data_IF_582216592098
#
_entry.id   IF_582216592098
#
_cell.length_a   1.000
_cell.length_b   1.000
_cell.length_c   1.000
_cell.angle_alpha   90.00
_cell.angle_beta   90.00
_cell.angle_gamma   90.00
#
_symmetry.space_group_name_H-M   'P 1'
#
loop_
_entity.id
_entity.type
_entity.pdbx_description
1 polymer ?
#
# COMPACT_ATOMS: atom_id res chain seq x y z
N UNK A 1 -24.82 5.69 -11.64
CA UNK A 1 -24.21 5.47 -10.49
C UNK A 1 -23.73 6.73 -9.85
N UNK A 2 -22.71 7.55 -10.38
CA UNK A 2 -22.32 8.11 -10.06
C UNK A 2 -23.33 9.60 -9.72
N UNK A 3 -24.23 9.70 -10.34
CA UNK A 3 -25.70 11.05 -10.31
C UNK A 3 -26.13 11.03 -8.95
N UNK A 4 -26.23 9.75 -8.64
CA UNK A 4 -26.85 9.28 -7.07
C UNK A 4 -25.80 10.17 -5.74
N UNK A 5 -24.71 10.26 -6.06
CA UNK A 5 -23.95 10.85 -5.34
C UNK A 5 -23.93 12.75 -5.37
N UNK A 6 -23.33 12.59 -6.56
CA UNK A 6 -23.22 14.45 -6.82
C UNK A 6 -24.30 14.79 -8.13
N UNK A 7 -25.03 14.47 -8.30
CA UNK A 7 -26.38 15.02 -8.92
C UNK A 7 -25.58 14.63 -10.77
N UNK A 8 -26.38 15.72 -11.36
CA UNK A 8 -25.91 16.08 -12.69
C UNK A 8 -24.93 15.88 -13.27
N UNK A 9 -24.37 14.70 -13.88
CA UNK A 9 -23.44 14.59 -14.71
C UNK A 9 -22.66 15.22 -16.14
N UNK A 10 -21.41 15.89 -16.02
CA UNK A 10 -21.32 16.38 -17.53
C UNK A 10 -20.38 15.06 -18.32
N UNK A 11 -19.28 14.54 -17.98
CA UNK A 11 -18.33 13.95 -18.76
C UNK A 11 -18.10 12.29 -17.19
N UNK A 12 -17.55 11.76 -17.76
CA UNK A 12 -16.64 10.25 -17.20
C UNK A 12 -15.93 9.93 -17.87
N UNK A 13 -15.21 9.47 -17.39
CA UNK A 13 -14.13 8.64 -18.14
C UNK A 13 -13.26 7.78 -17.32
N UNK A 14 -12.60 6.62 -17.95
CA UNK A 14 -11.45 6.06 -16.81
C UNK A 14 -10.51 6.96 -16.09
N UNK A 15 -10.38 6.22 -15.30
CA UNK A 15 -9.01 7.08 -14.12
C UNK A 15 -8.33 6.68 -13.18
N UNK A 16 -7.04 6.83 -13.54
CA UNK A 16 -6.10 5.69 -12.65
C UNK A 16 -5.52 5.04 -12.94
N UNK A 17 -4.34 4.16 -12.48
CA UNK A 17 -3.73 2.43 -12.85
C UNK A 17 -4.03 1.66 -11.80
N UNK A 18 -4.91 2.05 -11.35
CA UNK A 18 -4.88 0.79 -10.09
C UNK A 18 -5.75 -0.50 -10.80
N UNK A 19 -5.41 -1.67 -10.07
CA UNK A 19 -5.32 -2.79 -10.85
C UNK A 19 -6.77 -3.99 -9.72
N UNK A 20 -7.11 -3.08 -8.77
CA UNK A 20 -8.11 -3.84 -8.08
C UNK A 20 -9.52 -3.13 -7.81
N UNK A 21 -10.21 -1.60 -8.20
CA UNK A 21 -11.12 -1.19 -8.08
C UNK A 21 -11.49 -0.57 -9.50
N UNK A 22 -12.65 -0.79 -9.87
CA UNK A 22 -12.61 0.00 -11.52
C UNK A 22 -13.02 1.24 -11.01
N UNK A 23 -12.37 2.58 -11.34
CA UNK A 23 -12.29 3.56 -11.16
C UNK A 23 -12.38 4.70 -12.05
N UNK A 24 -13.42 5.75 -12.40
CA UNK A 24 -13.93 6.77 -13.10
C UNK A 24 -13.13 7.82 -12.82
N UNK A 25 -12.99 8.87 -13.38
CA UNK A 25 -13.26 10.37 -13.18
C UNK A 25 -14.59 11.09 -13.55
N UNK A 26 -15.12 11.55 -12.75
CA UNK A 26 -16.22 12.68 -12.93
C UNK A 26 -16.67 13.44 -13.09
N UNK A 27 -17.13 14.56 -13.87
CA UNK A 27 -17.43 15.91 -14.39
C UNK A 27 -18.35 16.16 -13.06
N UNK A 28 -18.75 16.61 -12.45
CA UNK A 28 -20.07 16.87 -11.87
C UNK A 28 -20.60 18.74 -11.30
N UNK A 29 -21.44 19.29 -11.20
CA UNK A 29 -21.65 20.34 -10.97
C UNK A 29 -21.10 21.94 -9.75
N UNK A 30 -20.84 20.65 -8.86
CA UNK A 30 -19.48 21.12 -7.63
C UNK A 30 -18.52 20.49 -7.91
N UNK A 31 -17.89 20.25 -9.33
CA UNK A 31 -16.27 19.98 -9.12
C UNK A 31 -15.86 18.22 -9.48
N UNK A 32 -14.74 17.76 -9.75
CA UNK A 32 -14.39 16.84 -9.88
C UNK A 32 -14.53 15.67 -9.40
N UNK A 33 -14.61 14.34 -9.24
CA UNK A 33 -15.24 13.55 -8.51
C UNK A 33 -14.40 12.26 -8.92
N UNK A 34 -13.75 11.43 -8.22
CA UNK A 34 -13.21 9.86 -8.55
C UNK A 34 -14.37 9.09 -7.48
N UNK A 35 -14.91 7.70 -8.35
CA UNK A 35 -16.35 7.16 -8.73
C UNK A 35 -15.58 5.99 -9.20
N UNK A 36 -15.99 5.02 -7.63
CA UNK A 36 -15.42 3.61 -7.32
C UNK A 36 -15.95 2.55 -7.93
N UNK A 37 -15.92 1.67 -8.35
CA UNK A 37 -16.76 0.31 -7.84
C UNK A 37 -15.66 -0.59 -7.22
N UNK A 38 -16.23 -0.90 -5.82
CA UNK A 38 -15.23 -1.75 -5.20
C UNK A 38 -15.38 -3.53 -5.46
N UNK A 39 -13.96 -4.11 -5.24
CA UNK A 39 -13.83 -5.25 -6.14
C UNK A 39 -14.22 -6.30 -4.34
N UNK A 40 -15.61 -6.72 -4.99
CA UNK A 40 -15.61 -7.47 -3.16
C UNK A 40 -15.14 -8.76 -3.99
N UNK A 41 -14.33 -9.57 -4.93
CA UNK A 41 -13.42 -10.68 -4.79
C UNK A 41 -12.28 -10.35 -3.98
N UNK A 42 -11.65 -8.97 -3.84
CA UNK A 42 -10.55 -8.66 -2.84
C UNK A 42 -11.05 -7.77 -1.97
N UNK A 43 -12.25 -7.63 -1.19
CA UNK A 43 -12.73 -6.95 -0.47
C UNK A 43 -14.22 -7.27 -0.04
N UNK A 44 -13.89 -8.52 0.42
CA UNK A 44 -15.82 -9.63 0.61
C UNK A 44 -16.57 -8.61 1.33
N UNK A 45 -16.40 -7.85 2.26
CA UNK A 45 -17.36 -6.94 3.22
C UNK A 45 -16.77 -5.45 2.52
N UNK A 46 -17.47 -4.84 1.58
CA UNK A 46 -16.82 -3.29 1.18
C UNK A 46 -17.78 -2.74 1.89
N UNK A 47 -18.80 -3.05 2.73
CA UNK A 47 -19.68 -2.13 3.86
C UNK A 47 -18.51 -1.39 4.98
N UNK A 48 -17.85 -2.24 5.54
CA UNK A 48 -16.73 -2.64 6.67
C UNK A 48 -15.70 -2.15 6.42
N UNK A 49 -15.32 -1.90 5.13
CA UNK A 49 -14.07 -1.07 4.46
C UNK A 49 -14.46 0.14 4.43
N UNK A 50 -15.31 0.05 3.56
CA UNK A 50 -16.25 1.78 3.96
C UNK A 50 -16.31 2.55 5.09
N UNK A 51 -16.75 1.93 5.94
CA UNK A 51 -17.26 1.99 7.84
C UNK A 51 -15.66 2.37 8.13
N UNK A 52 -14.02 1.84 8.06
CA UNK A 52 -12.94 1.94 8.56
C UNK A 52 -12.72 3.37 7.90
N UNK A 53 -13.10 3.84 5.96
CA UNK A 53 -12.62 4.99 5.75
C UNK A 53 -13.46 6.32 6.60
N UNK A 54 -15.06 5.72 6.80
CA UNK A 54 -15.25 7.03 7.27
C UNK A 54 -15.53 7.42 8.39
N UNK A 55 -14.46 5.92 9.52
CA UNK A 55 -14.34 6.58 10.65
C UNK A 55 -12.95 7.56 11.09
N UNK A 56 -11.70 7.18 9.86
CA UNK A 56 -10.91 7.65 9.88
C UNK A 56 -10.47 9.26 9.06
N UNK A 57 -11.88 9.14 8.11
CA UNK A 57 -12.05 10.44 7.30
C UNK A 57 -12.32 11.64 8.50
N UNK A 58 -13.51 11.19 9.23
CA UNK A 58 -14.09 12.31 10.37
C UNK A 58 -13.38 12.46 11.29
N UNK A 59 -12.19 11.30 11.51
CA UNK A 59 -11.60 12.13 12.42
C UNK A 59 -9.70 13.02 12.27
N UNK A 60 -9.56 12.73 10.75
CA UNK A 60 -8.94 13.31 9.66
C UNK A 60 -9.29 14.61 9.75
N UNK A 61 -10.40 15.38 9.66
CA UNK A 61 -11.27 16.12 9.26
C UNK A 61 -10.50 16.69 7.76
N UNK A 62 -10.50 16.07 6.83
CA UNK A 62 -9.92 16.15 5.46
C UNK A 62 -8.68 16.33 5.40
N UNK A 63 -7.86 16.15 6.76
CA UNK A 63 -6.48 16.50 5.95
C UNK A 63 -5.74 14.94 5.79
N UNK A 64 -4.80 14.89 4.88
CA UNK A 64 -3.99 14.14 4.09
C UNK A 64 -4.58 13.06 3.41
N UNK A 65 -5.78 13.14 3.41
CA UNK A 65 -7.03 12.31 2.72
C UNK A 65 -8.07 12.52 1.74
N UNK A 66 -8.53 12.22 0.56
CA UNK A 66 -9.43 12.91 -0.16
C UNK A 66 -10.89 12.77 0.70
N UNK A 67 -11.71 13.79 0.19
CA UNK A 67 -13.03 13.46 1.02
C UNK A 67 -13.86 12.66 0.60
N UNK A 68 -14.45 11.46 1.30
CA UNK A 68 -15.40 10.36 0.67
C UNK A 68 -16.40 11.45 0.47
N UNK A 69 -17.67 10.86 -0.34
CA UNK A 69 -18.78 11.67 -0.57
C UNK A 69 -19.58 10.87 -0.61
N UNK A 70 -20.72 11.09 0.53
CA UNK A 70 -21.44 10.75 0.70
C UNK A 70 -22.93 10.88 -0.22
N UNK A 71 -23.58 10.16 -0.75
CA UNK A 71 -25.42 10.30 -1.33
C UNK A 71 -26.01 11.70 -0.19
N UNK A 72 -26.81 11.54 -1.02
CA UNK A 72 -27.72 13.00 -0.50
C UNK A 72 -28.82 12.50 0.80
N UNK A 73 -28.79 11.15 0.96
CA UNK A 73 -29.78 10.20 2.09
C UNK A 73 -28.31 10.20 3.23
N UNK A 74 -27.20 10.35 3.07
CA UNK A 74 -26.08 9.77 3.74
C UNK A 74 -25.21 8.67 3.90
N UNK A 75 -25.90 8.02 2.56
CA UNK A 75 -25.13 6.63 2.70
C UNK A 75 -23.36 6.97 1.98
N UNK A 76 -22.60 5.89 2.56
CA UNK A 76 -21.59 6.33 1.84
C UNK A 76 -20.31 5.23 0.86
N UNK A 77 -21.86 3.81 0.75
CA UNK A 77 -21.69 2.95 -0.11
C UNK A 77 -23.21 2.93 -0.82
N UNK A 78 -23.14 2.66 -2.10
CA UNK A 78 -24.53 1.94 -2.76
C UNK A 78 -24.19 0.91 -3.86
N UNK A 79 -25.24 0.28 -3.83
CA UNK A 79 -25.05 -1.21 -4.91
C UNK A 79 -26.38 -0.71 -5.71
N UNK A 80 -25.36 -1.42 -6.83
CA UNK A 80 -25.69 -1.53 -8.40
C UNK A 80 -26.16 -2.97 -8.54
N UNK A 81 -27.06 -3.96 -8.66
CA UNK A 81 -27.16 -4.72 -8.32
C UNK A 81 -26.15 -5.59 -7.54
N UNK A 82 -24.74 -6.41 -7.98
CA UNK A 82 -23.85 -7.18 -7.04
C UNK A 82 -22.71 -5.89 -7.14
N UNK A 83 -22.99 -4.78 -7.21
CA UNK A 83 -21.47 -3.89 -7.55
C UNK A 83 -21.83 -2.62 -6.70
N UNK A 84 -21.02 -2.69 -5.63
CA UNK A 84 -20.87 -1.81 -4.66
C UNK A 84 -19.86 -0.55 -5.31
N UNK A 85 -20.41 0.90 -4.91
CA UNK A 85 -20.09 1.66 -5.63
C UNK A 85 -19.81 3.11 -4.41
N UNK A 86 -18.55 3.98 -4.60
CA UNK A 86 -18.73 5.04 -3.46
C UNK A 86 -17.99 5.90 -4.53
N UNK A 87 -17.67 7.49 -3.55
CA UNK A 87 -17.68 8.44 -4.88
C UNK A 87 -16.25 9.46 -3.45
N UNK A 88 -15.28 10.07 -3.87
CA UNK A 88 -14.68 10.31 -3.17
C UNK A 88 -14.16 11.98 -3.97
N UNK A 89 -14.66 13.25 -3.36
CA UNK A 89 -13.64 14.42 -4.06
C UNK A 89 -12.45 13.86 -4.91
N UNK A 90 -12.04 14.87 -5.95
CA UNK A 90 -10.78 14.81 -6.66
C UNK A 90 -10.07 15.14 -5.52
N UNK A 91 -8.86 14.61 -4.81
CA UNK A 91 -7.77 15.60 -4.45
C UNK A 91 -6.62 16.23 -5.72
N UNK A 92 -6.35 17.08 -5.25
CA UNK A 92 -5.03 17.86 -6.43
C UNK A 92 -4.21 16.93 -6.14
N UNK A 93 -3.35 16.94 -7.43
CA UNK A 93 -1.58 16.24 -7.95
C UNK A 93 -1.97 15.19 -8.13
N UNK A 94 -1.03 13.99 -8.53
CA UNK A 94 -1.08 13.17 -9.20
C UNK A 94 0.14 11.97 -8.66
N UNK A 95 0.18 10.56 -8.56
CA UNK A 95 1.23 10.01 -7.89
C UNK A 95 2.65 10.26 -8.95
N UNK A 96 3.41 9.98 -8.19
CA UNK A 96 4.98 10.28 -8.76
C UNK A 96 5.61 8.77 -9.05
N UNK A 97 5.68 8.01 -10.15
CA UNK A 97 6.56 6.73 -10.54
C UNK A 97 7.83 7.02 -9.82
N UNK A 98 8.61 5.22 -9.16
CA UNK A 98 9.35 5.72 -8.72
C UNK A 98 10.83 6.22 -9.42
N UNK A 99 11.06 6.40 -10.72
CA UNK A 99 11.41 7.12 -11.80
C UNK A 99 11.81 8.52 -11.32
N UNK A 100 10.86 9.14 -11.57
CA UNK A 100 10.04 10.58 -11.32
C UNK A 100 10.67 11.21 -9.63
N UNK A 101 10.58 10.37 -9.01
CA UNK A 101 10.42 10.78 -7.17
C UNK A 101 12.09 11.22 -7.05
N UNK A 102 11.74 12.77 -7.52
CA UNK A 102 13.59 13.17 -6.18
C UNK A 102 13.45 12.62 -4.97
N UNK A 103 14.67 12.63 -4.13
CA UNK A 103 14.56 12.94 -3.07
C UNK A 103 14.16 13.33 -2.33
N UNK A 104 13.94 14.78 -2.39
CA UNK A 104 13.15 16.13 -2.01
C UNK A 104 11.90 15.61 -1.89
N UNK A 105 11.08 14.89 -3.11
CA UNK A 105 9.55 14.60 -3.01
C UNK A 105 9.47 13.58 -2.18
N UNK A 106 10.55 12.29 -2.38
CA UNK A 106 10.32 11.56 -1.31
C UNK A 106 10.76 11.55 -0.03
N UNK A 107 11.30 12.85 0.12
CA UNK A 107 11.35 13.55 2.22
C UNK A 107 9.93 13.44 2.28
N UNK A 108 9.48 14.25 1.24
CA UNK A 108 8.21 14.90 1.54
C UNK A 108 6.93 13.88 1.52
N UNK A 109 7.08 12.88 0.89
CA UNK A 109 6.38 11.55 0.76
C UNK A 109 6.42 11.13 1.89
N UNK A 110 7.68 10.79 2.70
CA UNK A 110 8.24 10.15 4.24
C UNK A 110 7.24 11.36 5.01
N UNK A 111 7.25 12.38 5.30
CA UNK A 111 7.19 13.70 6.22
C UNK A 111 5.35 13.33 6.29
N UNK A 112 4.84 13.75 4.59
CA UNK A 112 3.32 12.89 4.53
C UNK A 112 2.57 11.84 5.84
N UNK A 113 3.24 10.37 5.33
CA UNK A 113 3.28 9.71 6.20
C UNK A 113 3.23 9.45 7.52
N UNK A 114 4.15 10.36 8.09
CA UNK A 114 4.49 10.37 9.27
C UNK A 114 3.87 11.53 10.43
N UNK A 115 3.15 12.65 9.21
CA UNK A 115 2.04 13.15 9.60
C UNK A 115 0.79 12.36 9.80
N UNK A 116 0.38 11.94 8.94
CA UNK A 116 -0.78 11.05 8.65
C UNK A 116 -1.19 10.12 9.67
N UNK A 117 0.30 9.38 10.29
CA UNK A 117 0.24 8.90 11.44
C UNK A 117 -0.22 9.38 13.27
N UNK A 118 0.78 10.47 12.78
CA UNK A 118 0.67 11.29 14.32
C UNK A 118 -0.94 11.73 14.16
N UNK A 119 -1.32 12.03 12.98
CA UNK A 119 -3.21 12.74 12.87
C UNK A 119 -3.80 11.68 13.65
N UNK A 120 -3.71 10.29 13.00
CA UNK A 120 -4.46 8.88 14.10
C UNK A 120 -3.83 8.24 14.74
N UNK A 121 -3.27 9.36 15.92
CA UNK A 121 -2.50 8.33 17.18
C UNK A 121 -3.37 8.36 18.43
N UNK A 122 -3.71 8.75 18.12
CA UNK A 122 -5.42 8.92 19.08
C UNK A 122 -6.27 8.30 18.70
N UNK A 123 -6.54 7.95 17.46
CA UNK A 123 -7.91 7.50 17.14
C UNK A 123 -7.55 5.71 17.82
N UNK A 124 -8.90 5.16 18.42
CA UNK A 124 -8.83 3.90 18.80
C UNK A 124 -8.97 2.94 17.70
N UNK A 125 -7.51 2.49 18.12
CA UNK A 125 -7.42 0.88 16.57
C UNK A 125 -8.74 -0.13 16.34
N UNK A 126 -9.26 -0.04 17.86
CA UNK A 126 -10.37 -1.31 18.59
C UNK A 126 -11.72 -0.99 17.66
N UNK A 127 -11.63 0.13 17.53
CA UNK A 127 -12.90 1.09 16.44
C UNK A 127 -13.06 0.50 15.10
N UNK A 128 -11.99 -0.22 14.66
CA UNK A 128 -11.82 -0.46 13.33
C UNK A 128 -12.02 -2.10 13.11
N UNK A 129 -12.96 -2.51 11.95
CA UNK A 129 -13.03 -3.72 11.49
C UNK A 129 -11.46 -4.28 10.72
N UNK A 130 -10.98 -5.25 11.06
CA UNK A 130 -9.77 -5.94 10.48
C UNK A 130 -10.30 -6.72 9.11
N UNK A 131 -10.42 -5.93 8.16
CA UNK A 131 -11.20 -6.08 6.79
C UNK A 131 -9.99 -7.09 5.80
N UNK A 132 -8.89 -7.49 6.12
CA UNK A 132 -8.10 -8.64 5.71
C UNK A 132 -7.41 -9.20 6.91
N UNK A 133 -7.96 -10.33 7.21
CA UNK A 133 -6.93 -11.00 8.04
C UNK A 133 -5.61 -11.17 7.58
N UNK A 134 -4.60 -10.50 8.35
CA UNK A 134 -2.98 -11.42 8.27
C UNK A 134 -2.82 -10.93 7.02
N UNK A 135 -3.21 -9.61 6.77
CA UNK A 135 -2.70 -8.96 5.55
C UNK A 135 -1.28 -8.43 5.46
N UNK A 136 -0.74 -8.05 6.41
CA UNK A 136 0.68 -8.06 6.82
C UNK A 136 1.19 -9.33 7.43
N UNK A 137 1.58 -10.26 7.04
CA UNK A 137 2.65 -11.66 7.94
C UNK A 137 3.03 -12.56 7.14
N UNK A 138 4.59 -12.08 6.77
CA UNK A 138 5.69 -12.80 6.63
C UNK A 138 5.35 -13.96 6.92
N UNK A 139 5.37 -14.96 7.80
CA UNK A 139 4.75 -15.69 8.44
C UNK A 139 3.99 -16.51 7.83
N UNK A 140 2.61 -16.12 7.15
CA UNK A 140 1.61 -16.73 6.71
C UNK A 140 2.33 -16.88 5.03
N UNK A 141 2.97 -15.70 4.66
CA UNK A 141 3.53 -15.76 3.43
C UNK A 141 4.17 -16.89 3.02
N UNK A 142 5.42 -16.80 3.84
CA UNK A 142 6.08 -18.44 3.59
C UNK A 142 5.69 -19.61 3.80
N UNK A 143 4.35 -20.10 4.82
CA UNK A 143 4.26 -20.99 4.88
C UNK A 143 3.46 -21.31 3.15
N UNK A 144 2.28 -19.88 2.63
CA UNK A 144 2.03 -20.57 1.37
C UNK A 144 2.88 -20.67 0.34
N UNK A 145 4.25 -19.80 0.35
CA UNK A 145 5.15 -20.06 -0.38
C UNK A 145 5.38 -21.70 -0.52
N UNK A 146 6.13 -22.65 0.51
CA UNK A 146 6.30 -23.77 0.74
C UNK A 146 5.14 -24.68 0.50
N UNK A 147 4.00 -24.22 0.18
CA UNK A 147 2.36 -25.30 -0.09
C UNK A 147 2.60 -25.36 -1.61
N UNK A 148 2.72 -24.28 -1.92
CA UNK A 148 3.03 -23.74 -3.40
C UNK A 148 3.94 -24.73 -4.43
N UNK A 149 5.43 -24.32 -3.69
CA UNK A 149 6.56 -25.38 -3.98
C UNK A 149 6.22 -27.18 -3.91
N UNK A 150 5.74 -27.23 -3.04
CA UNK A 150 5.75 -28.63 -3.05
C UNK A 150 4.31 -29.02 -3.82
N UNK A 151 3.01 -28.94 -3.95
CA UNK A 151 2.29 -28.87 -5.26
C UNK A 151 2.80 -28.71 -6.37
N UNK A 152 3.48 -27.32 -6.88
CA UNK A 152 4.29 -27.38 -8.28
C UNK A 152 2.96 -27.13 -9.45
N UNK A 153 1.78 -26.54 -9.04
CA UNK A 153 0.67 -26.78 -9.95
C UNK A 153 1.08 -26.43 -11.34
N UNK A 154 1.96 -25.41 -11.82
CA UNK A 154 2.17 -25.53 -13.20
C UNK A 154 3.57 -25.81 -13.59
N UNK A 155 4.43 -26.71 -12.75
CA UNK A 155 5.65 -27.10 -13.42
C UNK A 155 6.86 -25.65 -13.41
N UNK A 156 6.88 -24.85 -12.49
CA UNK A 156 7.38 -23.66 -12.55
C UNK A 156 8.44 -23.31 -11.57
N UNK A 157 8.73 -24.53 -10.26
CA UNK A 157 9.65 -24.39 -9.30
C UNK A 157 10.99 -24.97 -9.71
N UNK A 158 11.11 -26.03 -10.77
CA UNK A 158 12.54 -25.97 -11.22
C UNK A 158 13.34 -24.94 -11.80
N UNK A 159 12.23 -23.72 -12.75
CA UNK A 159 13.14 -22.39 -13.01
C UNK A 159 13.29 -21.22 -12.24
N UNK A 160 12.44 -21.51 -10.93
CA UNK A 160 13.48 -20.05 -10.32
C UNK A 160 13.76 -20.78 -8.67
N UNK A 161 14.45 -21.73 -8.88
CA UNK A 161 15.37 -22.23 -7.53
C UNK A 161 16.32 -21.34 -6.58
N UNK A 162 16.63 -19.97 -7.86
CA UNK A 162 17.77 -19.18 -6.78
C UNK A 162 17.13 -18.35 -6.05
N UNK A 163 15.30 -18.24 -7.03
CA UNK A 163 14.89 -17.59 -6.34
C UNK A 163 14.08 -17.91 -4.79
N UNK A 164 13.85 -19.17 -4.93
CA UNK A 164 13.29 -19.76 -3.97
C UNK A 164 14.55 -19.79 -2.38
N UNK A 165 15.83 -20.06 -3.00
CA UNK A 165 16.80 -20.09 -2.12
C UNK A 165 17.03 -18.58 -1.65
N UNK A 166 16.92 -17.89 -2.42
CA UNK A 166 16.98 -16.28 -1.61
C UNK A 166 16.23 -15.43 -0.61
N UNK A 167 14.34 -16.37 -0.87
CA UNK A 167 13.37 -15.98 -0.02
C UNK A 167 13.80 -16.80 1.20
N UNK A 168 14.47 -18.49 0.68
CA UNK A 168 14.71 -19.12 2.06
C UNK A 168 15.95 -18.47 3.11
N UNK A 169 17.07 -18.09 2.64
CA UNK A 169 17.92 -17.14 3.29
C UNK A 169 17.25 -16.22 3.72
N UNK A 170 16.19 -15.24 3.28
CA UNK A 170 15.70 -14.10 4.17
C UNK A 170 14.77 -14.46 5.00
N UNK A 171 14.66 -15.91 5.71
CA UNK A 171 13.47 -16.30 6.55
C UNK A 171 13.53 -15.52 7.65
N UNK A 172 14.91 -15.46 7.90
CA UNK A 172 15.01 -14.30 9.91
C UNK A 172 14.08 -13.36 9.92
N UNK A 173 13.89 -12.87 8.91
CA UNK A 173 13.03 -11.51 8.80
C UNK A 173 11.44 -11.76 8.95
N UNK A 174 11.16 -13.10 9.21
CA UNK A 174 9.86 -13.12 9.52
C UNK A 174 9.85 -13.59 11.34
N UNK A 175 10.55 -13.53 12.11
CA UNK A 175 11.10 -13.43 13.53
C UNK A 175 11.26 -12.39 13.61
N UNK A 176 12.02 -11.29 12.82
CA UNK A 176 11.88 -9.83 13.20
C UNK A 176 10.61 -9.06 13.00
N UNK A 177 9.94 -9.73 12.10
CA UNK A 177 8.51 -8.92 11.64
C UNK A 177 7.73 -9.28 12.89
N UNK A 178 7.93 -10.51 13.90
CA UNK A 178 7.07 -10.93 14.34
C UNK A 178 7.33 -10.34 16.01
N UNK A 179 8.24 -10.16 16.28
CA UNK A 179 9.16 -9.28 17.31
C UNK A 179 8.52 -7.92 17.55
N UNK A 180 8.73 -7.41 16.43
CA UNK A 180 8.65 -5.90 16.29
C UNK A 180 7.26 -5.85 16.33
N UNK A 181 6.25 -6.75 15.33
CA UNK A 181 4.48 -6.50 15.57
C UNK A 181 4.33 -6.63 17.14
N UNK A 182 5.22 -7.75 18.40
CA UNK A 182 4.63 -7.77 19.37
C UNK A 182 4.93 -6.75 20.72
N UNK A 183 5.99 -5.80 20.03
CA UNK A 183 6.89 -4.77 20.82
C UNK A 183 5.77 -3.23 20.43
N UNK A 184 5.69 -3.44 19.42
CA UNK A 184 5.06 -1.89 18.98
C UNK A 184 3.56 -1.48 19.40
N UNK A 185 3.19 -0.32 19.80
CA UNK A 185 1.51 -0.75 19.76
C UNK A 185 0.93 -0.57 18.81
N UNK A 186 -0.42 -1.02 19.21
CA UNK A 186 -1.75 -1.53 18.23
C UNK A 186 -1.77 -0.23 17.75
N UNK A 187 -1.89 0.18 16.56
CA UNK A 187 -2.18 1.82 15.87
C UNK A 187 -3.06 2.18 14.67
N UNK A 188 -3.95 2.78 14.30
CA UNK A 188 -4.30 2.88 13.03
C UNK A 188 -2.98 3.13 11.86
N UNK A 189 -3.46 2.15 11.17
CA UNK A 189 -2.48 2.21 9.80
C UNK A 189 -2.96 1.98 8.38
N UNK A 190 -2.52 2.37 7.48
CA UNK A 190 -2.68 2.16 6.04
C UNK A 190 -2.78 0.83 5.18
N UNK A 191 -1.69 0.68 5.85
CA UNK A 191 -1.55 -1.11 5.40
C UNK A 191 -1.37 -1.19 3.75
N UNK A 192 -1.48 0.02 2.58
CA UNK A 192 -0.50 -0.08 1.35
C UNK A 192 0.20 1.63 0.80
N UNK A 193 0.46 1.95 1.90
CA UNK A 193 1.53 3.14 1.98
C UNK A 193 2.24 3.75 1.08
N UNK A 194 2.44 2.75 -0.35
CA UNK A 194 3.41 2.74 -1.67
C UNK A 194 3.06 4.65 -1.80
N UNK A 195 4.49 4.58 -3.01
CA UNK A 195 4.58 5.77 -3.10
C UNK A 195 3.63 5.91 -4.16
N UNK A 196 2.99 5.11 -5.19
CA UNK A 196 1.79 5.30 -5.68
C UNK A 196 0.35 5.49 -5.14
N UNK A 197 0.78 5.69 -4.24
CA UNK A 197 -0.66 5.76 -2.70
C UNK A 197 -0.41 7.35 -2.51
N UNK A 198 0.60 8.09 -3.03
CA UNK A 198 0.64 9.38 -2.42
C UNK A 198 0.51 10.84 -3.34
N UNK A 199 -0.38 11.51 -3.78
CA UNK A 199 -0.25 12.38 -4.50
C UNK A 199 0.60 13.33 -4.20
N UNK A 200 1.21 14.14 -5.51
CA UNK A 200 2.36 14.94 -5.38
C UNK A 200 1.41 16.22 -6.19
N UNK A 201 1.81 17.75 -6.09
CA UNK A 201 1.61 18.69 -6.74
C UNK A 201 2.65 20.03 -6.03
N UNK A 202 3.17 20.01 -7.25
CA UNK A 202 4.57 21.39 -7.24
C UNK A 202 5.49 20.16 -6.85
N UNK A 203 5.70 19.46 -6.20
CA UNK A 203 6.85 18.71 -5.60
C UNK A 203 6.50 18.14 -4.37
N UNK A 204 5.24 18.79 -3.79
CA UNK A 204 4.65 18.72 -2.36
C UNK A 204 4.17 17.50 -2.06
N UNK A 205 3.91 16.59 -1.39
CA UNK A 205 2.96 15.85 -1.30
C UNK A 205 1.70 15.77 -0.19
N UNK A 206 0.67 16.02 -1.53
CA UNK A 206 -0.43 16.37 -0.56
C UNK A 206 -1.36 15.72 0.24
N UNK A 207 -1.68 14.26 -0.52
CA UNK A 207 -2.47 13.32 0.14
C UNK A 207 -2.08 12.19 0.05
N UNK A 208 -2.78 11.10 0.98
CA UNK A 208 -2.37 9.79 0.63
C UNK A 208 -3.79 8.99 0.25
N UNK A 209 -4.09 8.23 -1.30
CA UNK A 209 -5.13 7.84 -1.33
C UNK A 209 -4.83 6.03 -1.49
N UNK A 210 -6.65 5.67 -2.17
CA UNK A 210 -6.73 4.11 -1.50
C UNK A 210 -6.33 3.70 0.10
N UNK A 211 -7.47 3.92 0.64
CA UNK A 211 -7.41 3.30 1.92
C UNK A 211 -8.20 2.23 2.54
N UNK A 212 -8.57 1.10 1.47
CA UNK A 212 -8.98 -0.17 1.11
C UNK A 212 -8.68 -0.65 2.52
N UNK A 213 -7.08 -0.48 2.36
CA UNK A 213 -6.59 -1.31 3.49
C UNK A 213 -6.52 -1.23 4.69
N UNK A 214 -6.88 0.02 5.11
CA UNK A 214 -7.11 1.15 6.46
C UNK A 214 -7.32 0.49 7.53
N UNK A 215 -6.41 -0.21 8.43
CA UNK A 215 -7.11 -1.07 9.59
C UNK A 215 -5.96 -1.05 10.92
N UNK A 216 -6.74 -1.72 11.68
CA UNK A 216 -5.74 -1.55 13.50
C UNK A 216 -4.25 -2.55 12.52
N UNK A 217 -2.72 -1.92 13.31
CA UNK A 217 -1.88 -2.86 13.08
C UNK A 217 -0.52 -1.99 13.38
N UNK A 218 0.59 -2.14 12.96
CA UNK A 218 1.77 -1.44 13.37
C UNK A 218 2.16 -0.17 12.04
N UNK A 219 2.63 0.75 12.57
CA UNK A 219 2.88 1.60 11.87
C UNK A 219 4.35 1.10 10.54
N UNK A 220 5.08 0.58 11.07
CA UNK A 220 6.44 0.18 10.29
C UNK A 220 6.09 -0.84 9.08
N UNK A 221 4.56 -1.31 8.88
CA UNK A 221 4.04 -1.70 7.87
C UNK A 221 3.99 -0.92 6.91
N UNK A 222 3.69 0.62 6.68
CA UNK A 222 3.31 1.69 5.65
C UNK A 222 4.50 2.13 5.76
N UNK A 223 5.36 2.38 6.76
CA UNK A 223 6.87 2.87 6.09
C UNK A 223 7.58 2.18 5.25
N UNK A 224 7.68 0.59 6.00
CA UNK A 224 8.22 -0.48 4.57
C UNK A 224 8.02 -0.57 3.05
N UNK A 225 6.63 -0.30 3.04
CA UNK A 225 5.96 -0.41 1.77
C UNK A 225 6.25 1.55 1.17
N UNK A 226 6.41 2.45 1.77
CA UNK A 226 7.19 3.32 1.09
C UNK A 226 8.16 3.24 0.98
N UNK A 227 9.22 2.35 2.07
CA UNK A 227 10.43 2.10 1.14
C UNK A 227 10.96 1.24 0.38
N UNK A 228 10.05 0.46 -0.05
CA UNK A 228 10.16 -0.63 -0.86
C UNK A 228 9.68 0.10 -2.21
N UNK A 229 8.58 0.68 -2.36
CA UNK A 229 8.19 1.41 -3.41
C UNK A 229 9.39 2.81 -3.99
N UNK A 230 9.68 3.61 -2.68
CA UNK A 230 10.19 4.78 -3.02
C UNK A 230 11.92 4.37 -3.15
N UNK A 231 13.06 3.80 -2.08
CA UNK A 231 13.88 3.63 -2.41
C UNK A 231 14.70 3.26 -3.52
N UNK A 232 14.12 2.94 -4.38
CA UNK A 232 14.67 2.59 -5.76
C UNK A 232 13.95 3.83 -6.98
N UNK A 233 15.06 3.82 -8.28
CA UNK A 233 14.52 3.91 -9.19
C UNK A 233 13.74 3.12 -10.04
N UNK A 234 13.89 2.02 -10.11
CA UNK A 234 13.89 0.52 -11.13
C UNK A 234 11.97 0.57 -10.72
N UNK A 235 11.05 0.02 -11.61
CA UNK A 235 9.76 0.10 -11.43
C UNK A 235 9.76 -1.32 -10.62
N UNK A 236 8.87 -1.40 -10.27
CA UNK A 236 8.19 -2.66 -9.30
C UNK A 236 8.20 -4.94 -10.08
N UNK A 237 8.13 -4.16 -11.48
CA UNK A 237 7.99 -5.40 -12.24
C UNK A 237 9.31 -5.10 -13.15
N UNK A 238 10.32 -4.12 -13.48
CA UNK A 238 11.81 -4.62 -13.73
C UNK A 238 12.32 -5.76 -14.33
N UNK A 239 12.61 -6.10 -15.81
CA UNK A 239 12.89 -7.44 -16.19
C UNK A 239 14.27 -7.77 -16.15
N UNK A 240 15.27 -6.54 -15.44
CA UNK A 240 16.44 -6.45 -15.57
C UNK A 240 16.97 -6.31 -13.77
N UNK A 241 16.87 -7.35 -13.41
CA UNK A 241 17.24 -7.21 -11.85
C UNK A 241 18.13 -6.46 -11.29
N UNK A 242 19.60 -6.51 -12.08
CA UNK A 242 20.70 -5.78 -11.83
C UNK A 242 20.83 -4.38 -12.09
N UNK A 243 19.60 -3.91 -12.30
CA UNK A 243 19.26 -2.51 -12.03
C UNK A 243 18.43 -1.93 -10.75
N UNK A 244 18.40 -3.13 -10.09
CA UNK A 244 16.96 -2.57 -9.18
C UNK A 244 18.31 -2.85 -8.08
N UNK A 245 18.35 -1.41 -7.43
CA UNK A 245 19.08 -1.91 -6.32
C UNK A 245 18.63 -0.16 -5.23
N UNK A 246 18.68 -0.28 -3.82
CA UNK A 246 18.44 1.05 -2.88
C UNK A 246 19.65 1.98 -3.55
N UNK A 247 18.97 3.04 -4.15
CA UNK A 247 19.64 4.07 -3.96
C UNK A 247 19.84 4.90 -2.23
N UNK A 248 21.16 5.32 -1.55
CA UNK A 248 21.25 5.44 -0.23
C UNK A 248 20.29 7.07 0.57
N UNK A 249 20.76 7.61 -0.89
CA UNK A 249 20.22 8.91 -0.73
C UNK A 249 18.51 8.64 -0.94
N UNK A 250 17.77 8.14 -1.47
CA UNK A 250 16.12 8.03 -1.72
C UNK A 250 16.04 7.07 -0.43
N UNK A 251 16.49 6.47 -0.04
CA UNK A 251 16.01 5.44 1.31
C UNK A 251 16.27 6.86 2.29
N UNK A 252 17.42 7.50 2.56
CA UNK A 252 17.87 8.35 3.81
C UNK A 252 16.24 9.35 4.13
N UNK A 253 16.69 9.90 2.64
CA UNK A 253 15.46 11.13 2.49
C UNK A 253 14.07 10.45 3.14
N UNK A 254 13.46 9.29 2.49
CA UNK A 254 12.30 8.72 3.13
C UNK A 254 12.65 8.71 4.80
N UNK A 255 13.34 8.23 5.40
CA UNK A 255 13.39 7.62 6.63
C UNK A 255 13.74 9.41 7.32
N UNK A 256 14.25 9.96 6.99
CA UNK A 256 14.18 11.75 7.60
C UNK A 256 13.03 12.37 7.59
N UNK A 257 12.12 11.95 6.45
CA UNK A 257 10.86 12.73 6.02
C UNK A 257 9.71 12.16 7.35
N UNK A 258 9.63 10.86 7.19
CA UNK A 258 8.78 10.31 8.08
C UNK A 258 9.34 10.44 9.67
N UNK A 259 10.21 10.54 9.75
CA UNK A 259 10.93 10.62 11.37
C UNK A 259 10.64 12.06 11.80
N UNK A 260 10.61 13.18 10.67
CA UNK A 260 10.24 14.60 11.21
C UNK A 260 8.49 14.76 11.20
N UNK A 261 7.86 13.85 10.29
CA UNK A 261 6.53 14.23 10.37
C UNK A 261 5.80 14.05 11.20
N UNK A 262 6.28 12.39 11.85
CA UNK A 262 5.49 11.82 13.02
C UNK A 262 6.27 12.61 14.62
N UNK A 263 7.52 12.77 14.82
CA UNK A 263 8.29 13.51 15.69
C UNK A 263 7.38 14.94 15.94
N UNK A 264 6.78 15.47 15.08
CA UNK A 264 6.07 16.69 15.22
C UNK A 264 4.84 16.30 16.23
N UNK A 265 4.23 15.43 16.21
CA UNK A 265 3.17 14.67 16.75
C UNK A 265 3.50 14.53 18.09
N UNK A 266 4.72 14.16 18.59
CA UNK A 266 5.03 14.02 19.70
C UNK A 266 4.57 12.63 20.20
N UNK A 267 3.56 11.83 19.60
CA UNK A 267 3.40 10.30 19.99
C UNK A 267 3.96 8.86 19.70
N UNK A 268 4.94 8.84 18.65
CA UNK A 268 5.90 7.68 18.42
C UNK A 268 7.03 7.75 19.64
N UNK A 269 6.78 6.25 19.97
CA UNK A 269 7.55 5.36 21.26
C UNK A 269 8.96 5.29 20.34
N UNK A 270 10.05 4.77 21.19
CA UNK A 270 11.14 4.15 20.77
C UNK A 270 11.04 2.93 19.89
N UNK A 271 10.32 2.07 20.56
CA UNK A 271 10.18 0.87 19.31
C UNK A 271 9.72 1.06 18.65
N UNK A 272 8.57 1.97 18.09
CA UNK A 272 8.52 2.46 16.50
C UNK A 272 9.11 3.15 16.05
N UNK A 273 10.00 3.90 16.25
CA UNK A 273 11.56 4.80 15.90
C UNK A 273 12.31 3.61 15.31
N UNK A 274 12.37 2.59 16.34
CA UNK A 274 13.72 1.47 15.63
C UNK A 274 13.09 0.62 14.90
N UNK A 275 11.80 0.05 14.27
CA UNK A 275 11.24 -0.59 13.99
C UNK A 275 11.39 0.10 12.18
N UNK A 276 11.15 1.35 11.82
CA UNK A 276 11.40 2.09 11.24
C UNK A 276 12.67 1.14 10.41
N UNK A 277 13.75 0.80 10.91
CA UNK A 277 15.49 0.44 10.57
C UNK A 277 15.09 -1.09 9.61
N UNK A 278 14.10 -1.38 10.16
CA UNK A 278 13.75 -3.07 9.74
C UNK A 278 12.96 -2.89 8.56
N UNK A 279 11.89 -1.69 8.92
CA UNK A 279 10.43 -2.47 7.86
C UNK A 279 10.55 -2.39 6.46
N UNK A 280 11.64 -1.49 6.13
CA UNK A 280 11.68 -1.39 4.69
C UNK A 280 12.05 -3.19 4.27
N UNK A 281 13.00 -3.80 4.66
CA UNK A 281 13.47 -5.19 4.04
C UNK A 281 12.32 -5.87 4.83
N UNK A 282 11.62 -6.06 5.79
CA UNK A 282 10.41 -6.92 6.06
C UNK A 282 9.21 -6.96 5.15
N UNK A 283 8.96 -5.55 4.71
CA UNK A 283 7.81 -5.62 3.67
C UNK A 283 8.21 -5.68 2.09
N UNK A 284 9.64 -5.37 1.73
CA UNK A 284 10.21 -6.11 0.60
C UNK A 284 10.18 -7.53 0.84
N UNK A 285 10.60 -8.66 1.47
CA UNK A 285 10.66 -9.62 1.76
C UNK A 285 9.00 -10.00 1.43
N UNK A 286 8.24 -10.00 2.18
CA UNK A 286 7.09 -10.00 2.02
C UNK A 286 6.09 -10.23 0.76
N UNK A 287 6.68 -9.23 -0.01
CA UNK A 287 6.23 -8.62 -0.85
C UNK A 287 6.85 -9.85 -2.20
N UNK A 288 8.09 -10.30 -2.34
CA UNK A 288 9.19 -10.81 -2.94
C UNK A 288 8.55 -12.80 -3.07
N UNK A 289 8.14 -12.93 -1.63
CA UNK A 289 7.53 -14.14 -1.62
C UNK A 289 6.05 -14.14 -1.90
N UNK A 290 5.01 -13.12 -1.99
CA UNK A 290 3.67 -12.94 -2.94
C UNK A 290 4.42 -13.03 -3.87
N UNK A 291 4.83 -12.51 -4.37
CA UNK A 291 4.58 -12.42 -6.20
C UNK A 291 5.52 -13.78 -6.60
N UNK A 292 6.69 -14.58 -5.81
CA UNK A 292 6.95 -15.54 -6.39
C UNK A 292 6.08 -16.72 -5.86
N UNK A 293 5.33 -16.91 -4.79
CA UNK A 293 4.10 -17.68 -4.87
C UNK A 293 2.91 -17.78 -6.00
N UNK A 294 2.49 -16.50 -6.29
CA UNK A 294 1.51 -16.48 -7.37
C UNK A 294 2.11 -16.92 -8.65
N UNK A 295 3.60 -16.33 -9.06
CA UNK A 295 4.28 -17.20 -10.04
C UNK A 295 4.27 -18.73 -10.27
N UNK A 296 4.65 -19.19 -8.76
CA UNK A 296 4.63 -20.89 -8.48
C UNK A 296 3.13 -21.16 -8.86
N UNK A 297 2.05 -20.68 -8.65
CA UNK A 297 0.68 -20.44 -8.44
C UNK A 297 -0.11 -20.75 -10.18
N UNK A 298 0.61 -19.85 -10.63
CA UNK A 298 0.20 -19.66 -12.07
C UNK A 298 -0.70 -18.61 -12.56
N UNK A 299 -0.09 -17.22 -11.75
CA UNK A 299 -0.48 -16.07 -11.69
C UNK A 299 -2.17 -15.72 -11.59
N UNK A 300 -2.40 -16.24 -10.44
CA UNK A 300 -4.22 -16.55 -10.18
C UNK A 300 -4.22 -14.90 -9.66
N UNK A 301 -3.57 -14.39 -8.48
CA UNK A 301 -4.07 -13.31 -7.71
C UNK A 301 -3.76 -12.13 -8.47
N UNK A 302 -2.42 -11.71 -8.69
CA UNK A 302 -1.83 -10.24 -9.07
C UNK A 302 -2.42 -10.13 -11.00
N UNK A 303 -2.90 -9.31 -11.31
CA UNK A 303 -3.02 -8.59 -12.50
C UNK A 303 -1.68 -8.89 -13.37
N UNK A 304 -1.28 -9.47 -14.68
CA UNK A 304 -0.36 -9.53 -15.35
C UNK A 304 -0.81 -9.09 -16.91
N UNK A 305 0.31 -8.37 -17.53
CA UNK A 305 -0.07 -7.89 -18.56
C UNK A 305 0.78 -8.85 -19.90
N UNK A 306 1.63 -9.71 -18.90
CA UNK A 306 3.06 -9.95 -20.10
C UNK A 306 3.09 -11.41 -19.16
N UNK A 307 3.58 -12.38 -19.77
CA UNK A 307 3.80 -13.96 -18.99
C UNK A 307 4.83 -14.55 -18.06
N UNK A 308 5.83 -13.14 -18.10
CA UNK A 308 6.72 -13.14 -16.57
C UNK A 308 6.60 -12.20 -15.58
N UNK A 309 5.48 -11.53 -15.87
CA UNK A 309 5.55 -10.10 -14.80
C UNK A 309 5.45 -10.14 -13.30
N UNK A 310 5.02 -11.41 -12.96
CA UNK A 310 4.94 -11.86 -11.50
C UNK A 310 6.70 -12.29 -11.32
N UNK A 311 6.99 -13.20 -12.04
CA UNK A 311 8.62 -13.69 -11.98
C UNK A 311 9.56 -12.33 -12.22
N UNK A 312 9.25 -11.60 -12.92
CA UNK A 312 10.07 -9.93 -12.61
C UNK A 312 10.06 -9.48 -11.31
N UNK A 313 8.52 -9.19 -10.85
CA UNK A 313 8.31 -8.73 -10.13
C UNK A 313 8.79 -9.61 -8.71
N UNK A 314 9.05 -10.68 -8.49
CA UNK A 314 9.69 -11.46 -7.90
C UNK A 314 11.18 -11.08 -7.60
N UNK A 315 11.87 -11.16 -8.93
CA UNK A 315 12.93 -10.99 -9.00
C UNK A 315 13.54 -9.76 -8.18
N UNK A 316 12.58 -8.26 -8.95
CA UNK A 316 13.22 -7.01 -8.59
C UNK A 316 12.90 -7.11 -7.13
N UNK A 317 11.84 -7.22 -5.94
CA UNK A 317 11.99 -7.44 -5.09
C UNK A 317 12.82 -8.19 -4.09
N UNK A 318 13.52 -9.54 -4.39
CA UNK A 318 14.81 -10.28 -3.72
C UNK A 318 16.14 -9.33 -3.89
N UNK A 319 16.14 -8.64 -5.11
CA UNK A 319 17.37 -8.04 -5.23
C UNK A 319 17.08 -6.15 -4.50
N UNK A 320 15.96 -5.57 -4.73
CA UNK A 320 16.08 -4.68 -3.96
C UNK A 320 16.04 -5.25 -2.10
N UNK A 321 16.00 -6.40 -1.93
CA UNK A 321 15.65 -7.06 -0.21
C UNK A 321 17.60 -7.00 -0.27
N UNK A 322 18.60 -7.81 -1.42
CA UNK A 322 19.88 -8.07 -0.84
C UNK A 322 20.74 -6.73 -1.05
N UNK A 323 20.04 -5.01 -1.26
CA UNK A 323 20.66 -4.03 -1.50
C UNK A 323 20.44 -3.44 0.02
N UNK A 324 18.88 -3.56 0.94
CA UNK A 324 18.45 -3.06 1.73
C UNK A 324 19.50 -3.08 2.58
N UNK A 325 19.67 -2.21 3.63
CA UNK A 325 20.54 -1.63 4.59
C UNK A 325 20.55 -2.82 5.75
N UNK A 326 21.17 -3.14 6.38
CA UNK A 326 21.24 -4.31 7.32
C UNK A 326 21.60 -4.02 9.00
N UNK A 327 20.61 -4.07 9.69
CA UNK A 327 20.97 -3.88 11.01
C UNK A 327 21.00 -4.50 12.07
#
# INVERSE_FOLDING_TARGET
MAEVFVGPVTAVGPFGAGHINLTFLVEGAAGEYVVQRVNTAVFPDPEAVTANIVVVHRHLRGAVMPEPVPTPAGEWLVWDGAAPWRVWRRAPGRPLGSADASPLALRAAGELLGRFHGLVADLDPDGLTETLPGFHDPGRRLAALREVIAADPCGRVATVRDEIHMAEEAEPLVEVAADLTRRVPRRVAHFDAKLDNILFDDGDAVALVDFDTVMAGAWFWDVGDLLRSGATTAAEDEPQPDRVVVAPERYQAIVDGYREGVSRAGVCDRDELEAVDAAGAIVTYEQAVRFLTDWIAGDVYYRISRPTQNLDRARAQLRLLASMPRH
#
